data_IF_301140159500
#
_entry.id   IF_301140159500
#
_cell.length_a   1.000
_cell.length_b   1.000
_cell.length_c   1.000
_cell.angle_alpha   90.00
_cell.angle_beta   90.00
_cell.angle_gamma   90.00
#
_symmetry.space_group_name_H-M   'P 1'
#
loop_
_entity.id
_entity.type
_entity.pdbx_description
1 polymer ?
#
# COMPACT_ATOMS: atom_id res chain seq x y z
N UNK A 1 110.70 1.82 8.92
CA UNK A 1 109.79 0.73 9.14
C UNK A 1 108.35 2.24 10.04
N UNK A 2 107.38 2.45 9.77
CA UNK A 2 106.61 3.39 10.00
C UNK A 2 105.00 2.87 9.89
N UNK A 3 104.11 2.82 11.18
CA UNK A 3 102.98 2.15 11.08
C UNK A 3 102.19 3.37 10.94
N UNK A 4 101.39 3.15 9.63
CA UNK A 4 100.15 4.16 9.91
C UNK A 4 99.19 3.59 10.42
N UNK A 5 98.39 4.42 11.15
CA UNK A 5 97.17 4.20 12.26
C UNK A 5 95.99 4.47 11.63
N UNK A 6 94.92 4.20 10.87
CA UNK A 6 93.93 4.39 10.12
C UNK A 6 92.80 5.03 11.54
N UNK A 7 92.23 5.92 11.86
CA UNK A 7 91.59 6.09 12.52
C UNK A 7 89.82 5.97 11.58
N UNK A 8 89.44 5.10 12.08
CA UNK A 8 87.95 4.84 11.86
C UNK A 8 86.91 6.04 12.32
N UNK A 9 86.15 7.19 11.66
CA UNK A 9 85.18 7.55 12.06
C UNK A 9 83.98 6.98 12.03
N UNK A 10 82.91 7.05 13.00
CA UNK A 10 81.59 6.72 12.77
C UNK A 10 80.92 7.59 12.34
N UNK A 11 80.28 7.15 11.12
CA UNK A 11 79.18 7.96 10.42
C UNK A 11 77.84 7.81 11.34
N UNK A 12 77.24 8.89 12.04
CA UNK A 12 76.04 9.11 12.41
C UNK A 12 74.56 9.39 11.47
N UNK A 13 73.96 8.03 11.21
CA UNK A 13 72.76 7.81 10.49
C UNK A 13 71.87 8.54 11.16
N UNK A 14 71.46 9.49 10.94
CA UNK A 14 69.91 10.59 11.40
C UNK A 14 68.97 9.38 10.85
N UNK A 15 68.11 9.21 12.02
CA UNK A 15 66.84 8.50 11.56
C UNK A 15 65.66 9.34 11.21
N UNK A 16 65.12 9.43 9.96
CA UNK A 16 64.46 10.44 10.17
C UNK A 16 62.80 9.44 10.42
N UNK A 17 62.18 9.74 11.74
CA UNK A 17 61.05 9.49 11.62
C UNK A 17 59.65 9.74 10.41
N UNK A 18 59.77 8.70 9.93
CA UNK A 18 58.16 8.88 9.09
C UNK A 18 56.90 8.98 10.10
N UNK A 19 56.42 10.14 10.84
CA UNK A 19 54.80 10.09 10.94
C UNK A 19 54.05 9.59 10.10
N UNK A 20 53.69 8.17 10.26
CA UNK A 20 53.00 7.85 9.72
C UNK A 20 51.23 7.91 10.15
N UNK A 21 50.65 8.78 9.10
CA UNK A 21 49.51 9.30 9.51
C UNK A 21 48.00 8.71 8.81
N UNK A 22 47.76 7.81 10.06
CA UNK A 22 46.71 7.05 9.55
C UNK A 22 45.09 7.62 9.40
N UNK A 23 44.81 7.90 8.31
CA UNK A 23 43.73 8.71 8.14
C UNK A 23 42.62 7.29 8.10
N UNK A 24 41.96 7.22 9.32
CA UNK A 24 40.83 6.65 9.21
C UNK A 24 39.72 7.11 9.00
N UNK A 25 39.48 6.98 7.48
CA UNK A 25 38.23 7.18 6.80
C UNK A 25 36.75 6.57 7.72
N UNK A 26 35.89 7.06 8.74
CA UNK A 26 35.10 6.52 9.38
C UNK A 26 33.95 6.63 7.97
N UNK A 27 33.69 5.81 7.26
CA UNK A 27 32.31 5.87 6.73
C UNK A 27 30.89 6.09 7.56
N UNK A 28 30.19 6.51 7.54
CA UNK A 28 29.24 7.05 8.45
C UNK A 28 28.28 6.33 7.19
N UNK A 29 28.07 5.25 7.76
CA UNK A 29 26.96 4.48 7.39
C UNK A 29 25.08 5.32 7.25
N UNK A 30 24.92 5.93 6.57
CA UNK A 30 23.75 6.67 6.40
C UNK A 30 22.27 5.70 6.20
N UNK A 31 21.68 5.45 7.63
CA UNK A 31 20.59 3.82 7.22
C UNK A 31 19.47 4.70 6.90
N UNK A 32 19.12 4.91 5.72
CA UNK A 32 17.87 4.99 5.60
C UNK A 32 16.91 3.86 6.10
N UNK A 33 15.66 4.51 6.57
CA UNK A 33 14.58 3.32 6.82
C UNK A 33 14.16 3.42 6.08
N UNK A 34 14.20 1.72 5.85
CA UNK A 34 13.74 1.10 4.45
C UNK A 34 11.83 1.20 4.82
N UNK A 35 11.32 2.67 3.85
CA UNK A 35 9.59 2.56 3.95
C UNK A 35 8.93 0.77 3.80
N UNK A 36 8.26 0.37 4.59
CA UNK A 36 7.82 -0.58 3.77
C UNK A 36 7.21 -0.38 2.37
N UNK A 37 7.04 -1.38 1.82
CA UNK A 37 6.18 -1.24 0.63
C UNK A 37 4.68 -1.02 0.47
N UNK A 38 4.07 -0.59 0.16
CA UNK A 38 2.81 -0.20 0.18
C UNK A 38 2.05 -1.74 -0.42
N UNK A 39 1.74 -2.93 -0.26
CA UNK A 39 1.67 -3.78 -0.61
C UNK A 39 0.51 -4.10 -1.50
N UNK A 40 -0.35 -2.64 -1.66
CA UNK A 40 -1.54 -2.64 -2.22
C UNK A 40 -1.48 -1.88 -3.83
N UNK A 41 -0.23 -1.91 -3.94
CA UNK A 41 0.70 -1.29 -5.42
C UNK A 41 0.70 -2.34 -6.45
N UNK A 42 0.00 -2.06 -7.73
CA UNK A 42 -0.27 -2.65 -8.80
C UNK A 42 1.17 -3.03 -8.91
N UNK A 43 1.17 -4.62 -9.63
CA UNK A 43 2.53 -5.25 -10.55
C UNK A 43 3.27 -4.11 -11.17
N UNK A 44 4.37 -3.90 -11.83
CA UNK A 44 5.30 -3.41 -12.39
C UNK A 44 4.55 -3.23 -14.29
N UNK A 45 5.02 -1.93 -14.38
CA UNK A 45 4.18 -2.08 -15.89
C UNK A 45 2.47 -1.67 -16.19
N UNK A 46 2.09 -1.67 -15.02
CA UNK A 46 0.49 -1.66 -14.79
C UNK A 46 0.55 0.33 -14.78
N UNK A 47 -0.84 0.68 -15.71
CA UNK A 47 -0.32 2.27 -15.37
C UNK A 47 -2.11 2.51 -15.38
N UNK A 48 -2.63 3.44 -14.58
CA UNK A 48 -3.92 4.28 -14.23
C UNK A 48 -4.54 4.56 -15.39
N UNK A 49 -5.61 4.04 -15.51
CA UNK A 49 -6.54 4.01 -16.54
C UNK A 49 -7.69 5.15 -16.41
N UNK A 50 -8.28 4.65 -14.86
CA UNK A 50 -9.25 6.03 -14.37
C UNK A 50 -9.08 5.81 -12.77
N UNK A 51 -9.47 6.84 -12.46
CA UNK A 51 -9.26 7.11 -10.73
C UNK A 51 -10.58 7.97 -10.74
N UNK A 52 -11.38 7.03 -9.17
CA UNK A 52 -12.74 8.15 -9.23
C UNK A 52 -12.65 7.79 -7.65
N UNK A 53 -13.44 8.86 -6.82
CA UNK A 53 -13.91 9.03 -5.55
C UNK A 53 -15.13 7.66 -5.16
N UNK A 54 -15.05 6.92 -4.46
CA UNK A 54 -16.24 5.92 -4.18
C UNK A 54 -16.74 6.42 -2.52
N UNK A 55 -18.28 6.88 -2.59
CA UNK A 55 -18.68 7.43 -1.71
C UNK A 55 -20.25 6.24 -1.46
N UNK A 56 -20.06 6.11 -0.18
CA UNK A 56 -21.60 5.22 0.37
C UNK A 56 -21.33 4.51 1.74
N UNK A 57 -21.86 3.26 1.97
CA UNK A 57 -21.74 2.67 3.20
C UNK A 57 -20.83 1.52 3.07
N UNK A 58 -20.20 0.70 4.07
CA UNK A 58 -19.91 -0.73 4.23
C UNK A 58 -20.93 -1.22 4.98
N UNK A 59 -22.03 -1.94 4.58
CA UNK A 59 -23.01 -2.99 5.39
C UNK A 59 -22.46 -4.28 6.12
N UNK A 60 -22.65 -3.80 7.43
CA UNK A 60 -22.00 -5.48 7.96
C UNK A 60 -23.80 -6.10 8.60
N UNK A 61 -23.35 -7.11 8.72
CA UNK A 61 -24.88 -8.02 9.60
C UNK A 61 -24.00 -8.78 11.02
N UNK A 62 -24.90 -8.53 11.86
CA UNK A 62 -24.65 -8.83 13.23
C UNK A 62 -24.95 -10.63 13.19
N UNK A 63 -23.88 -11.64 13.09
CA UNK A 63 -23.59 -12.81 13.18
C UNK A 63 -23.64 -13.51 13.75
N UNK A 64 -23.45 -14.89 14.31
CA UNK A 64 -22.94 -15.56 15.51
C UNK A 64 -21.87 -15.92 14.93
N UNK A 65 -20.93 -15.95 15.00
CA UNK A 65 -19.35 -16.75 14.47
C UNK A 65 -18.46 -17.21 15.62
N UNK A 66 -18.32 -18.26 15.71
CA UNK A 66 -17.55 -19.22 16.91
C UNK A 66 -18.10 -19.40 18.05
N UNK A 67 -19.49 -19.17 18.36
CA UNK A 67 -20.11 -19.14 19.45
C UNK A 67 -20.18 -17.38 20.08
N UNK A 68 -19.27 -16.26 19.42
CA UNK A 68 -19.43 -14.55 19.32
C UNK A 68 -20.05 -14.52 18.67
N UNK A 69 -21.09 -13.36 19.21
CA UNK A 69 -21.98 -12.69 18.17
C UNK A 69 -20.88 -11.53 17.81
N UNK A 70 -21.22 -10.80 16.70
CA UNK A 70 -20.13 -9.82 15.93
C UNK A 70 -20.23 -9.41 14.55
N UNK A 71 -20.45 -7.82 14.04
CA UNK A 71 -20.67 -7.54 12.81
C UNK A 71 -19.51 -7.85 11.66
N UNK A 72 -20.53 -8.83 10.87
CA UNK A 72 -19.95 -9.62 9.88
C UNK A 72 -20.24 -9.06 8.86
N UNK A 73 -19.10 -8.69 7.68
CA UNK A 73 -19.03 -7.62 6.67
C UNK A 73 -19.93 -8.37 5.63
N UNK A 74 -20.98 -7.94 5.21
CA UNK A 74 -21.95 -8.39 3.64
C UNK A 74 -21.14 -7.47 2.19
N UNK A 75 -21.42 -6.52 2.15
CA UNK A 75 -21.40 -5.74 1.01
C UNK A 75 -20.71 -4.29 1.00
N UNK A 76 -19.74 -3.80 0.19
CA UNK A 76 -20.25 -2.28 0.33
C UNK A 76 -21.35 -1.71 -0.71
N UNK A 77 -21.97 -0.63 -0.24
CA UNK A 77 -22.68 -0.07 -1.92
C UNK A 77 -22.13 0.98 -1.53
N UNK A 78 -21.99 1.66 -2.91
CA UNK A 78 -21.37 2.96 -3.38
C UNK A 78 -21.86 3.68 -4.55
N UNK A 79 -21.49 5.25 -4.55
CA UNK A 79 -21.44 5.60 -5.69
C UNK A 79 -20.20 5.98 -6.08
N UNK A 80 -20.05 6.13 -7.88
CA UNK A 80 -18.24 6.62 -7.68
C UNK A 80 -18.75 8.11 -8.68
N UNK A 81 -17.27 8.95 -8.51
CA UNK A 81 -17.42 10.20 -8.42
C UNK A 81 -16.24 10.72 -9.30
N UNK A 82 -15.99 11.03 -10.43
CA UNK A 82 -15.26 11.62 -11.13
C UNK A 82 -14.18 12.67 -10.49
N UNK A 83 -13.21 13.53 -10.95
CA UNK A 83 -12.48 14.29 -10.29
C UNK A 83 -13.10 15.67 -10.36
N UNK A 84 -14.11 16.29 -10.93
CA UNK A 84 -15.45 17.28 -10.69
C UNK A 84 -16.28 16.62 -10.11
N UNK A 85 -16.63 16.15 -9.85
CA UNK A 85 -17.67 15.84 -8.67
C UNK A 85 -18.72 14.98 -9.03
N UNK A 86 -19.06 14.96 -10.85
CA UNK A 86 -19.76 13.98 -11.34
C UNK A 86 -20.12 12.16 -11.16
N UNK A 87 -21.05 12.05 -10.88
CA UNK A 87 -21.02 10.89 -10.80
C UNK A 87 -21.18 9.79 -11.90
N UNK A 88 -20.23 9.12 -11.99
CA UNK A 88 -19.93 8.07 -12.62
C UNK A 88 -20.21 6.82 -12.77
N UNK A 89 -20.99 6.35 -11.64
CA UNK A 89 -20.69 4.66 -11.25
C UNK A 89 -21.54 4.17 -10.31
N UNK A 90 -20.98 3.42 -10.04
CA UNK A 90 -21.29 2.17 -8.83
C UNK A 90 -20.35 1.27 -8.22
N UNK A 91 -20.36 0.92 -7.05
CA UNK A 91 -19.75 -0.14 -6.11
C UNK A 91 -20.11 -1.09 -5.89
N UNK A 92 -20.54 -2.21 -5.55
CA UNK A 92 -21.52 -2.95 -4.65
C UNK A 92 -21.01 -4.46 -4.65
N UNK A 93 -21.61 -5.15 -4.12
CA UNK A 93 -21.67 -6.59 -3.95
C UNK A 93 -20.77 -7.67 -5.02
N UNK A 94 -19.81 -8.87 -4.20
CA UNK A 94 -19.25 -9.29 -5.53
C UNK A 94 -17.54 -9.57 -5.86
N UNK A 95 -17.39 -8.24 -4.95
CA UNK A 95 -17.34 -7.22 -5.51
C UNK A 95 -16.90 -6.46 -6.92
N UNK A 96 -17.90 -5.39 -7.32
CA UNK A 96 -17.51 -5.16 -8.43
C UNK A 96 -17.75 -3.44 -8.79
N UNK A 97 -17.32 -3.12 -10.06
CA UNK A 97 -17.54 -1.55 -10.47
C UNK A 97 -18.01 -1.90 -11.55
N UNK A 98 -18.94 -0.58 -11.41
CA UNK A 98 -19.72 -0.47 -12.97
C UNK A 98 -19.80 1.37 -13.24
N UNK A 99 -19.44 0.97 -14.84
CA UNK A 99 -19.27 3.11 -14.82
C UNK A 99 -20.22 3.33 -15.91
N UNK A 100 -20.95 4.45 -15.97
CA UNK A 100 -22.11 4.70 -16.58
C UNK A 100 -21.79 4.86 -17.52
N UNK A 101 -20.81 4.43 -18.53
CA UNK A 101 -20.92 3.93 -19.94
C UNK A 101 -21.15 2.06 -20.20
N UNK A 102 -21.87 1.85 -18.74
CA UNK A 102 -22.23 0.27 -19.48
C UNK A 102 -21.27 -0.68 -19.09
N UNK A 103 -20.07 -0.74 -19.29
CA UNK A 103 -18.48 -1.50 -18.97
C UNK A 103 -18.88 -1.52 -17.01
N UNK A 104 -18.33 -2.95 -16.83
CA UNK A 104 -18.11 -3.61 -15.39
C UNK A 104 -17.10 -4.60 -15.25
N UNK A 105 -16.37 -4.41 -14.27
CA UNK A 105 -15.43 -4.76 -13.52
C UNK A 105 -15.43 -5.82 -12.31
N UNK A 106 -15.65 -6.92 -12.07
CA UNK A 106 -15.04 -7.32 -11.29
C UNK A 106 -13.87 -7.85 -10.39
N UNK A 107 -13.81 -7.72 -9.42
CA UNK A 107 -12.27 -8.08 -8.78
C UNK A 107 -12.23 -9.04 -7.90
N UNK A 108 -10.99 -9.61 -7.76
CA UNK A 108 -10.56 -10.94 -6.65
C UNK A 108 -9.36 -9.80 -5.86
N UNK A 109 -9.55 -10.31 -4.42
CA UNK A 109 -8.72 -10.12 -3.71
C UNK A 109 -7.20 -10.54 -3.65
N UNK A 110 -5.84 -9.49 -4.16
CA UNK A 110 -5.09 -10.50 -3.68
C UNK A 110 -3.91 -9.91 -3.08
N UNK A 111 -4.00 -8.73 -2.58
CA UNK A 111 -3.40 -7.74 -1.69
C UNK A 111 -4.24 -6.77 -0.78
N UNK A 112 -3.51 -6.72 0.56
CA UNK A 112 -4.15 -5.96 1.22
C UNK A 112 -2.85 -5.20 2.43
N UNK A 113 -3.67 -3.90 3.09
CA UNK A 113 -2.43 -3.00 3.72
C UNK A 113 -3.29 -2.61 4.87
N UNK A 114 -2.88 -2.60 6.12
CA UNK A 114 -4.07 -1.48 6.80
C UNK A 114 -3.84 -0.07 5.91
N UNK A 115 -4.85 1.05 6.63
CA UNK A 115 -5.09 2.33 6.62
C UNK A 115 -4.21 2.91 7.37
N UNK A 116 -3.81 4.19 7.52
CA UNK A 116 -2.85 4.43 8.25
C UNK A 116 -3.64 5.34 9.30
N UNK A 117 -4.98 5.64 9.74
CA UNK A 117 -5.99 5.80 10.56
C UNK A 117 -6.67 4.75 11.08
N UNK A 118 -6.70 4.18 12.25
CA UNK A 118 -7.86 3.83 13.00
C UNK A 118 -9.28 4.17 12.52
N UNK A 119 -10.07 3.07 12.38
CA UNK A 119 -11.42 3.41 11.83
C UNK A 119 -11.42 3.71 10.62
N UNK A 120 -10.34 3.24 9.54
CA UNK A 120 -10.85 3.22 8.15
C UNK A 120 -10.45 1.93 7.93
N UNK A 121 -11.16 1.66 6.85
CA UNK A 121 -11.32 0.39 5.88
C UNK A 121 -9.46 0.16 5.41
N UNK A 122 -9.61 -1.01 5.50
CA UNK A 122 -8.22 -1.53 4.79
C UNK A 122 -7.99 -1.10 3.32
N UNK A 123 -6.94 -0.53 3.04
CA UNK A 123 -6.34 -0.50 1.49
C UNK A 123 -6.32 -2.07 1.02
N UNK A 124 -7.05 -2.28 -0.28
CA UNK A 124 -6.67 -3.08 -1.09
C UNK A 124 -6.24 -3.23 -2.51
N UNK A 125 -5.61 -4.13 -3.57
CA UNK A 125 -5.03 -4.68 -4.58
C UNK A 125 -6.39 -5.56 -4.85
N UNK A 126 -7.04 -5.44 -5.78
CA UNK A 126 -7.65 -6.78 -6.40
C UNK A 126 -7.41 -7.13 -7.83
N UNK A 127 -7.44 -7.87 -8.55
CA UNK A 127 -7.04 -8.33 -9.80
C UNK A 127 -8.37 -8.64 -9.94
N UNK A 128 -8.77 -8.19 -11.36
CA UNK A 128 -9.93 -7.89 -12.58
C UNK A 128 -10.35 -9.92 -12.42
N UNK A 129 -11.84 -10.36 -12.60
CA UNK A 129 -11.77 -11.49 -12.58
C UNK A 129 -12.66 -11.88 -13.81
N UNK A 130 -13.70 -10.84 -14.28
CA UNK A 130 -14.40 -10.51 -15.10
C UNK A 130 -15.00 -9.27 -15.87
N UNK A 131 -15.22 -9.14 -16.57
CA UNK A 131 -15.76 -7.75 -17.37
C UNK A 131 -16.75 -7.85 -18.27
N UNK A 132 -17.69 -7.03 -18.65
CA UNK A 132 -18.88 -7.16 -19.31
C UNK A 132 -18.61 -5.56 -19.58
N UNK A 133 -19.47 -5.54 -21.33
CA UNK A 133 -19.19 -4.49 -21.66
C UNK A 133 -18.26 -4.03 -22.31
N UNK A 134 -17.86 -3.15 -23.28
CA UNK A 134 -16.94 -2.71 -24.22
C UNK A 134 -16.25 -1.17 -23.52
N UNK A 135 -16.77 -0.43 -22.40
CA UNK A 135 -16.49 1.01 -21.99
C UNK A 135 -14.95 0.81 -21.52
N UNK A 136 -14.85 1.81 -20.28
CA UNK A 136 -13.34 2.15 -19.93
C UNK A 136 -12.69 1.23 -18.75
N UNK A 137 -13.61 -0.12 -18.49
CA UNK A 137 -13.59 -0.74 -17.08
C UNK A 137 -13.32 -2.44 -18.05
N UNK A 138 -13.21 -2.23 -19.40
CA UNK A 138 -13.12 -3.43 -20.25
C UNK A 138 -11.71 -4.08 -20.31
N UNK A 139 -10.58 -3.18 -20.08
CA UNK A 139 -9.71 -3.53 -20.08
C UNK A 139 -8.72 -3.27 -18.67
N UNK A 140 -9.38 -2.91 -17.82
CA UNK A 140 -8.87 -3.05 -15.97
C UNK A 140 -8.43 -4.38 -16.11
N UNK A 141 -7.05 -4.35 -15.63
CA UNK A 141 -6.21 -6.04 -15.00
C UNK A 141 -6.14 -5.78 -13.56
N UNK A 142 -6.07 -4.47 -12.69
CA UNK A 142 -5.99 -4.53 -10.99
C UNK A 142 -6.88 -3.05 -10.96
N UNK A 143 -7.29 -3.02 -9.44
CA UNK A 143 -8.36 -2.07 -8.90
C UNK A 143 -7.33 -2.06 -8.08
N UNK A 144 -7.36 -0.86 -7.14
CA UNK A 144 -6.74 -0.12 -6.28
C UNK A 144 -7.32 0.25 -5.20
N UNK A 145 -8.08 -0.04 -4.28
CA UNK A 145 -8.22 1.09 -2.88
C UNK A 145 -7.55 1.12 -2.32
N UNK A 146 -7.77 2.71 -2.03
CA UNK A 146 -7.15 3.82 -0.68
C UNK A 146 -7.49 4.82 -0.65
N UNK A 147 -6.50 5.78 0.14
CA UNK A 147 -7.06 7.00 0.74
C UNK A 147 -8.43 6.92 1.42
N UNK A 148 -8.94 5.46 2.17
CA UNK A 148 -9.86 5.71 2.42
C UNK A 148 -10.17 6.26 3.90
N UNK A 149 -11.74 6.38 4.64
CA UNK A 149 -12.02 7.13 5.20
C UNK A 149 -13.59 6.38 5.74
N UNK A 150 -13.33 6.29 7.32
CA UNK A 150 -14.23 5.48 8.01
C UNK A 150 -14.96 3.93 7.42
N UNK A 151 -15.85 3.60 7.76
CA UNK A 151 -16.03 2.32 7.07
C UNK A 151 -15.81 0.91 8.01
N UNK A 152 -15.28 0.84 9.10
CA UNK A 152 -14.84 0.01 9.83
C UNK A 152 -16.30 -0.25 10.53
N UNK A 153 -16.33 -1.64 11.07
CA UNK A 153 -17.85 -2.24 11.89
C UNK A 153 -17.93 -1.36 13.33
N UNK A 154 -19.30 -1.07 13.39
CA UNK A 154 -19.10 -0.51 15.40
C UNK A 154 -18.28 -1.52 16.40
N UNK A 155 -17.54 -1.25 17.15
CA UNK A 155 -17.23 -1.95 18.50
C UNK A 155 -18.06 -2.48 19.09
N UNK A 156 -19.63 -2.01 19.03
CA UNK A 156 -20.08 -2.24 20.21
C UNK A 156 -21.56 -2.65 19.07
N UNK A 157 -22.60 -2.79 19.53
CA UNK A 157 -23.91 -3.16 19.24
C UNK A 157 -24.69 -4.43 18.54
N UNK A 158 -23.72 -5.42 18.52
CA UNK A 158 -23.63 -6.70 17.89
C UNK A 158 -23.61 -7.89 19.18
N UNK A 159 -24.82 -8.31 19.83
CA UNK A 159 -24.89 -9.06 20.81
C UNK A 159 -26.25 -10.24 20.57
N UNK A 160 -26.30 -11.38 21.60
CA UNK A 160 -27.13 -12.24 21.42
C UNK A 160 -28.49 -11.76 21.17
N UNK A 161 -29.08 -10.34 21.63
CA UNK A 161 -30.75 -10.11 21.25
C UNK A 161 -30.54 -9.02 20.09
N UNK A 162 -29.21 -8.63 19.57
CA UNK A 162 -29.33 -8.23 18.27
C UNK A 162 -28.88 -9.15 17.06
N UNK A 163 -28.85 -10.32 17.12
CA UNK A 163 -28.73 -10.85 16.09
C UNK A 163 -29.32 -10.84 14.38
N UNK A 164 -29.12 -11.00 13.54
CA UNK A 164 -29.43 -10.32 12.28
C UNK A 164 -29.73 -9.21 12.37
N UNK A 165 -29.40 -8.13 12.73
CA UNK A 165 -29.08 -6.56 12.67
C UNK A 165 -28.33 -6.68 11.62
N UNK A 166 -28.69 -5.29 10.99
CA UNK A 166 -27.79 -4.38 10.10
C UNK A 166 -27.42 -3.29 10.69
N UNK A 167 -26.36 -3.10 10.31
CA UNK A 167 -25.61 -1.11 10.37
C UNK A 167 -24.96 -0.84 8.77
N UNK A 168 -24.99 0.07 8.04
CA UNK A 168 -24.78 0.79 7.10
C UNK A 168 -23.51 1.87 7.69
N UNK A 169 -22.32 1.26 7.72
CA UNK A 169 -21.40 2.38 8.26
C UNK A 169 -20.85 3.55 6.83
N UNK A 170 -20.83 4.45 6.87
CA UNK A 170 -20.52 5.44 6.19
C UNK A 170 -18.69 5.38 5.55
N UNK A 171 -18.42 5.51 4.35
CA UNK A 171 -17.19 5.72 4.02
C UNK A 171 -16.68 6.33 2.47
N UNK A 172 -15.63 6.81 2.95
CA UNK A 172 -15.40 7.22 1.41
C UNK A 172 -13.81 6.65 0.86
N UNK A 173 -13.33 5.98 -0.29
CA UNK A 173 -12.20 5.79 -0.78
C UNK A 173 -11.99 6.17 -2.25
N UNK A 174 -10.30 6.34 -2.33
CA UNK A 174 -10.04 6.66 -4.24
C UNK A 174 -10.06 5.05 -4.53
N UNK A 175 -10.70 4.77 -5.86
CA UNK A 175 -10.69 3.71 -6.38
C UNK A 175 -10.12 3.67 -7.65
N UNK A 176 -8.40 3.29 -7.77
CA UNK A 176 -7.87 3.35 -9.11
C UNK A 176 -7.74 2.22 -9.54
N UNK A 177 -8.02 2.17 -11.23
CA UNK A 177 -8.25 1.32 -12.14
C UNK A 177 -6.80 1.22 -12.90
N UNK A 178 -6.29 -0.15 -12.94
CA UNK A 178 -4.93 0.04 -13.71
C UNK A 178 -5.24 -0.99 -15.29
N UNK A 179 -4.35 -1.01 -16.11
CA UNK A 179 -4.38 -1.67 -17.18
C UNK A 179 -2.64 -1.54 -17.66
N UNK A 180 -2.35 -3.40 -18.05
CA UNK A 180 -0.73 -3.05 -18.96
C UNK A 180 -1.01 -2.11 -20.02
N UNK A 181 0.14 -2.18 -19.89
CA UNK A 181 1.01 -1.54 -21.29
C UNK A 181 0.67 -2.04 -22.32
N UNK A 182 0.22 -1.43 -23.59
CA UNK A 182 -0.71 -2.58 -24.93
C UNK A 182 1.37 -1.97 -25.90
#
# INVERSE_FOLDING_TARGET
MRLARWTMIPKFMKRTRVLDVLFVSAWVILSFPARAQDSTQPPAGQHAILTVKGDGVQVYACQQVDAVAKWVFQAPEAKLFDASGKEVGAHGAGPFWKDIDGSLVRGQLVANSKAPAAGDIAWLLLKASSHEGDGVLSKVEYIRRSETNGGVAPAGGCDAEHLGATVRVPYTATYAFYAGKN
#
